data_IF_353598396394
#
_entry.id   IF_353598396394
#
_cell.length_a   1.000
_cell.length_b   1.000
_cell.length_c   1.000
_cell.angle_alpha   90.00
_cell.angle_beta   90.00
_cell.angle_gamma   90.00
#
_symmetry.space_group_name_H-M   'P 1'
#
loop_
_entity.id
_entity.type
_entity.pdbx_description
1 polymer ?
#
# COMPACT_ATOMS: atom_id res chain seq x y z
N UNK A 1 -5.84 15.07 9.58
CA UNK A 1 -5.11 14.16 9.78
C UNK A 1 -5.27 12.28 9.70
N UNK A 2 -5.45 12.32 8.33
CA UNK A 2 -6.14 10.32 8.61
C UNK A 2 -5.07 9.96 9.46
N UNK A 3 -6.28 9.10 10.17
CA UNK A 3 -5.39 7.95 11.44
C UNK A 3 -5.46 7.04 10.92
N UNK A 4 -4.87 6.22 9.76
CA UNK A 4 -4.59 5.07 9.61
C UNK A 4 -4.04 4.40 10.05
N UNK A 5 -4.15 3.81 10.99
CA UNK A 5 -3.32 2.75 11.95
C UNK A 5 -2.15 2.27 11.38
N UNK A 6 -1.18 1.83 11.79
CA UNK A 6 0.12 1.32 10.98
C UNK A 6 -0.51 -0.17 11.08
N UNK A 7 0.46 -0.19 9.51
CA UNK A 7 -0.06 -1.73 9.17
C UNK A 7 -0.57 -1.69 7.80
N UNK A 8 -0.70 -2.95 7.10
CA UNK A 8 -0.77 -3.30 5.71
C UNK A 8 -1.92 -3.39 5.53
N UNK A 9 -2.69 -2.79 4.30
CA UNK A 9 -4.16 -2.94 3.88
C UNK A 9 -3.78 -3.31 2.36
N UNK A 10 -5.00 -4.01 1.83
CA UNK A 10 -5.06 -3.96 0.78
C UNK A 10 -5.89 -3.03 -0.13
N UNK A 11 -5.55 -2.31 -1.25
CA UNK A 11 -5.96 -1.29 -1.79
C UNK A 11 -6.70 -1.64 -2.83
N UNK A 12 -6.13 -3.07 -3.47
CA UNK A 12 -7.16 -3.60 -4.42
C UNK A 12 -7.10 -5.06 -4.90
N UNK A 13 -8.01 -5.89 -5.12
CA UNK A 13 -8.05 -7.20 -5.02
C UNK A 13 -8.07 -7.35 -6.23
N UNK A 14 -6.93 -8.52 -6.84
CA UNK A 14 -6.62 -8.65 -7.98
C UNK A 14 -6.89 -10.28 -7.84
N UNK A 15 -6.63 -11.43 -9.28
CA UNK A 15 -6.49 -12.47 -9.66
C UNK A 15 -6.09 -13.12 -9.47
N UNK A 16 -4.45 -12.41 -9.18
CA UNK A 16 -3.34 -13.01 -8.98
C UNK A 16 -2.53 -12.64 -7.83
N UNK A 17 -2.14 -11.13 -7.84
CA UNK A 17 -1.55 -10.15 -6.27
C UNK A 17 -2.01 -8.99 -6.32
N UNK A 18 -3.09 -8.86 -4.91
CA UNK A 18 -3.19 -7.79 -4.47
C UNK A 18 -2.10 -6.39 -4.43
N UNK A 19 -3.00 -5.25 -4.50
CA UNK A 19 -2.35 -3.94 -4.34
C UNK A 19 -2.12 -4.00 -2.79
N UNK A 20 -0.97 -3.39 -2.19
CA UNK A 20 -0.97 -3.13 -0.94
C UNK A 20 -0.46 -1.78 -0.62
N UNK A 21 -0.95 -0.76 0.62
CA UNK A 21 -0.26 0.05 1.09
C UNK A 21 0.37 -0.79 2.06
N UNK A 22 1.49 -0.91 2.64
CA UNK A 22 2.18 -0.75 4.38
C UNK A 22 2.30 1.12 4.97
N UNK A 23 1.68 1.20 6.00
CA UNK A 23 1.83 1.91 6.82
C UNK A 23 2.70 1.71 7.73
N UNK A 24 3.46 2.63 8.16
CA UNK A 24 4.75 2.82 9.43
C UNK A 24 4.02 3.27 10.62
N UNK A 25 4.42 2.30 11.61
CA UNK A 25 4.12 2.64 13.35
C UNK A 25 4.68 4.11 13.21
N UNK A 26 4.06 5.51 13.87
CA UNK A 26 4.65 6.36 14.30
C UNK A 26 6.21 6.52 15.35
N UNK A 27 7.09 6.88 14.97
CA UNK A 27 8.52 6.91 15.19
C UNK A 27 9.19 5.87 15.08
N UNK A 28 8.69 4.76 14.24
CA UNK A 28 9.89 3.68 13.53
C UNK A 28 9.49 3.58 12.52
N UNK A 29 10.11 4.25 11.54
CA UNK A 29 9.82 4.36 10.00
C UNK A 29 10.53 2.84 9.13
N UNK A 30 9.57 2.77 7.83
CA UNK A 30 10.27 1.82 7.32
C UNK A 30 11.54 2.02 6.55
N UNK A 31 12.47 0.57 6.28
CA UNK A 31 13.89 0.44 5.86
C UNK A 31 14.18 1.96 5.14
N UNK A 32 15.04 2.61 5.19
CA UNK A 32 15.08 4.25 4.58
C UNK A 32 14.65 5.21 4.54
N UNK A 33 13.66 5.47 6.21
CA UNK A 33 13.06 6.65 6.25
C UNK A 33 11.99 6.94 6.03
N UNK A 34 11.37 5.98 5.18
CA UNK A 34 10.06 6.09 4.87
C UNK A 34 8.66 5.49 5.88
N UNK A 35 7.59 6.61 5.91
CA UNK A 35 6.57 6.13 6.10
C UNK A 35 5.60 5.40 6.05
N UNK A 36 5.36 5.45 4.44
CA UNK A 36 4.56 4.62 3.64
C UNK A 36 4.89 3.99 2.87
N UNK A 37 4.71 2.57 2.18
CA UNK A 37 5.15 1.89 0.88
C UNK A 37 3.96 1.40 0.23
N UNK A 38 3.94 1.52 -0.92
CA UNK A 38 2.61 1.27 -2.04
C UNK A 38 3.59 -0.07 -3.08
N UNK A 39 2.97 -1.23 -2.77
CA UNK A 39 3.11 -1.93 -3.63
C UNK A 39 1.93 -2.81 -4.32
N UNK A 40 2.19 -2.44 -5.74
CA UNK A 40 1.13 -2.44 -6.68
C UNK A 40 2.08 -3.29 -7.85
N UNK A 41 0.72 -4.26 -8.12
CA UNK A 41 0.83 -4.83 -9.78
C UNK A 41 0.76 -4.39 -11.19
N UNK A 42 1.47 -4.83 -11.99
CA UNK A 42 0.35 -4.47 -13.96
C UNK A 42 1.26 -5.39 -14.31
N UNK A 43 0.00 -5.77 -14.76
CA UNK A 43 0.26 -6.69 -15.77
C UNK A 43 1.15 -6.71 -17.01
N UNK A 44 1.58 -8.24 -16.62
CA UNK A 44 3.05 -8.26 -17.62
C UNK A 44 2.67 -9.54 -18.27
N UNK A 45 2.27 -10.26 -18.26
CA UNK A 45 1.84 -12.14 -18.79
C UNK A 45 0.96 -12.51 -18.17
N UNK A 46 -0.06 -13.42 -18.86
CA UNK A 46 -1.03 -14.14 -18.67
C UNK A 46 -0.84 -14.94 -17.21
N UNK A 47 0.50 -15.22 -16.49
CA UNK A 47 1.05 -15.97 -15.46
C UNK A 47 1.62 -15.35 -14.67
N UNK A 48 1.99 -14.31 -14.78
CA UNK A 48 3.26 -13.38 -13.44
C UNK A 48 2.40 -11.55 -14.32
N UNK A 49 2.65 -11.12 -12.86
CA UNK A 49 2.34 -9.37 -13.36
C UNK A 49 3.86 -8.84 -12.72
N UNK A 50 4.18 -7.34 -13.45
CA UNK A 50 5.00 -6.72 -12.52
C UNK A 50 5.04 -5.84 -11.62
N UNK A 51 5.58 -5.93 -10.55
CA UNK A 51 5.67 -5.93 -9.19
C UNK A 51 6.47 -4.24 -9.49
N UNK A 52 5.41 -3.23 -8.51
CA UNK A 52 6.06 -1.80 -8.59
C UNK A 52 5.79 -1.13 -6.64
N UNK A 53 7.14 -0.96 -6.59
CA UNK A 53 7.15 -0.28 -4.98
C UNK A 53 7.62 0.95 -5.89
N UNK A 54 6.56 1.74 -4.60
CA UNK A 54 6.67 3.39 -4.24
C UNK A 54 7.10 3.74 -3.16
N UNK A 55 7.47 4.37 -2.39
CA UNK A 55 7.82 4.48 -1.18
C UNK A 55 7.86 6.22 -0.99
N UNK A 56 7.28 6.70 0.51
CA UNK A 56 6.72 7.86 0.44
C UNK A 56 7.21 8.28 2.06
N UNK A 57 8.23 9.38 2.03
CA UNK A 57 8.35 10.04 3.23
C UNK A 57 7.47 10.27 4.40
N UNK A 58 6.13 10.84 3.51
CA UNK A 58 5.34 10.77 4.90
C UNK A 58 3.70 10.29 4.25
N UNK A 59 2.71 10.00 5.01
CA UNK A 59 1.36 9.23 4.72
C UNK A 59 0.48 9.78 3.72
N UNK A 60 0.61 11.29 3.74
CA UNK A 60 0.19 12.08 2.79
C UNK A 60 0.02 11.86 1.67
N UNK A 61 1.54 11.78 1.37
CA UNK A 61 2.27 11.51 -0.02
C UNK A 61 1.51 10.21 -0.67
N UNK A 62 1.70 9.36 0.29
CA UNK A 62 0.86 7.66 -0.13
C UNK A 62 -0.40 8.12 -0.20
N UNK A 63 -1.29 8.82 0.38
CA UNK A 63 -2.87 8.66 0.17
C UNK A 63 -2.83 9.87 -0.91
N UNK A 64 -2.29 10.56 -1.36
CA UNK A 64 -2.36 11.55 -2.27
C UNK A 64 -1.98 10.55 -3.79
N UNK A 65 -1.28 10.08 -4.20
CA UNK A 65 -1.19 8.39 -4.77
C UNK A 65 -2.00 7.29 -4.79
N UNK A 66 -2.56 6.75 -3.94
CA UNK A 66 -3.52 6.18 -3.78
C UNK A 66 -5.27 6.76 -4.36
N UNK A 67 -5.10 7.59 -4.07
CA UNK A 67 -6.70 8.73 -4.46
C UNK A 67 -6.63 8.81 -5.98
N UNK A 68 -5.41 9.44 -6.37
CA UNK A 68 -5.00 9.45 -8.01
C UNK A 68 -5.35 8.56 -8.64
N UNK A 69 -4.20 7.16 -8.04
CA UNK A 69 -3.87 5.81 -8.68
C UNK A 69 -5.56 5.28 -8.73
N UNK A 70 -6.30 5.15 -7.74
CA UNK A 70 -7.21 4.07 -7.55
C UNK A 70 -8.46 5.22 -7.54
N UNK A 71 -8.78 6.17 -6.89
CA UNK A 71 -9.51 6.54 -6.20
C UNK A 71 -10.13 6.20 -5.19
N UNK A 72 -9.47 5.73 -4.60
CA UNK A 72 -9.80 5.17 -3.06
C UNK A 72 -9.32 6.17 -2.05
N UNK A 73 -10.12 6.37 -0.69
CA UNK A 73 -9.79 7.00 0.51
C UNK A 73 -9.23 5.91 1.09
N UNK A 74 -8.66 6.15 2.09
CA UNK A 74 -8.04 5.37 3.17
C UNK A 74 -9.08 4.62 3.89
N UNK A 75 -10.11 5.21 4.33
CA UNK A 75 -11.78 4.48 5.18
C UNK A 75 -11.89 3.25 4.31
N UNK A 76 -11.46 3.36 2.82
CA UNK A 76 -11.95 2.12 1.59
C UNK A 76 -11.28 1.11 1.89
N UNK A 77 -9.75 1.24 2.32
CA UNK A 77 -8.50 0.02 2.59
C UNK A 77 -8.99 -1.10 3.28
N UNK A 78 -9.17 -1.98 2.91
CA UNK A 78 -9.62 -3.21 3.69
C UNK A 78 -8.05 -3.44 4.58
N UNK A 79 -7.91 -3.89 5.97
CA UNK A 79 -6.74 -4.29 6.69
C UNK A 79 -6.64 -5.36 6.54
N UNK A 80 -5.64 -5.84 5.39
CA UNK A 80 -4.98 -7.26 5.35
C UNK A 80 -3.91 -7.50 6.85
N UNK A 81 -4.77 -8.56 7.39
CA UNK A 81 -4.42 -9.12 8.56
C UNK A 81 -3.23 -10.25 7.78
N UNK A 82 -2.23 -9.97 7.35
CA UNK A 82 -0.73 -10.57 6.57
C UNK A 82 -0.80 -11.84 7.79
N UNK A 83 -1.84 -13.26 7.22
CA UNK A 83 -1.37 -14.29 7.81
C UNK A 83 -0.14 -14.68 7.63
N UNK A 84 0.56 -14.50 8.77
CA UNK A 84 1.93 -15.14 8.74
C UNK A 84 1.38 -16.73 8.87
N UNK A 85 1.85 -17.56 8.26
CA UNK A 85 2.26 -18.94 8.06
C UNK A 85 3.38 -19.68 8.32
#
# INVERSE_FOLDING_TARGET
MINVDPGTYVINERVLTDDTVTVAPEGEPLPGGFMAEVTYHTFASPWSDHEHIVRFVTVDEAEAFIVERYGKTPDELIYGESEEE
#
